data_IF_612650496920
#
_entry.id   IF_612650496920
#
_cell.length_a   1.000
_cell.length_b   1.000
_cell.length_c   1.000
_cell.angle_alpha   90.00
_cell.angle_beta   90.00
_cell.angle_gamma   90.00
#
_symmetry.space_group_name_H-M   'P 1'
#
loop_
_entity.id
_entity.type
_entity.pdbx_description
1 polymer ?
#
# COMPACT_ATOMS: atom_id res chain seq x y z
N UNK A 1 26.78 -26.75 -24.20
CA UNK A 1 25.90 -27.35 -22.95
C UNK A 1 25.50 -26.02 -22.02
N UNK A 2 24.55 -25.52 -21.31
CA UNK A 2 23.82 -25.25 -20.42
C UNK A 2 24.30 -23.59 -19.98
N UNK A 3 24.27 -22.84 -20.64
CA UNK A 3 23.80 -21.29 -20.50
C UNK A 3 22.58 -21.25 -20.72
N UNK A 4 21.71 -21.87 -20.51
CA UNK A 4 19.66 -21.65 -20.89
C UNK A 4 19.73 -22.10 -18.81
N UNK A 5 19.76 -23.17 -18.82
CA UNK A 5 19.63 -23.79 -17.42
C UNK A 5 19.94 -22.52 -16.21
N UNK A 6 20.73 -22.17 -16.07
CA UNK A 6 21.37 -20.91 -15.36
C UNK A 6 20.86 -20.00 -15.33
N UNK A 7 20.02 -19.43 -16.71
CA UNK A 7 19.34 -18.24 -16.55
C UNK A 7 17.40 -18.49 -15.92
N UNK A 8 17.23 -19.57 -16.03
CA UNK A 8 16.06 -19.96 -15.40
C UNK A 8 15.92 -20.65 -14.00
N UNK A 9 16.67 -20.99 -13.41
CA UNK A 9 16.96 -21.43 -12.27
C UNK A 9 17.15 -19.23 -11.24
N UNK A 10 17.59 -18.71 -12.13
CA UNK A 10 17.84 -17.19 -11.58
C UNK A 10 16.69 -16.56 -11.52
N UNK A 11 15.97 -16.73 -12.75
CA UNK A 11 14.56 -16.59 -12.33
C UNK A 11 13.24 -16.59 -11.84
N UNK A 12 13.66 -18.19 -11.48
CA UNK A 12 12.59 -18.64 -10.35
C UNK A 12 12.87 -18.23 -9.09
N UNK A 13 14.12 -18.33 -8.18
CA UNK A 13 14.71 -17.36 -7.25
C UNK A 13 14.36 -16.24 -7.37
N UNK A 14 14.10 -15.45 -8.30
CA UNK A 14 13.55 -14.02 -8.55
C UNK A 14 12.30 -13.76 -8.21
N UNK A 15 11.27 -14.25 -8.79
CA UNK A 15 9.78 -14.41 -8.64
C UNK A 15 9.78 -15.24 -7.17
N UNK A 16 10.27 -16.38 -6.95
CA UNK A 16 9.90 -16.59 -5.50
C UNK A 16 10.45 -16.22 -4.09
N UNK A 17 10.97 -15.18 -4.38
CA UNK A 17 11.92 -14.01 -3.23
C UNK A 17 10.43 -12.41 -3.49
N UNK A 18 9.98 -12.81 -4.67
CA UNK A 18 9.19 -11.26 -5.05
C UNK A 18 7.70 -11.96 -4.16
N UNK A 19 7.02 -13.20 -4.82
CA UNK A 19 6.15 -13.43 -3.87
C UNK A 19 6.18 -13.82 -2.55
N UNK A 20 7.16 -14.37 -1.61
CA UNK A 20 7.39 -14.27 -0.62
C UNK A 20 7.17 -12.39 -0.10
N UNK A 21 7.52 -11.93 -0.40
CA UNK A 21 7.61 -10.41 -0.52
C UNK A 21 6.34 -9.99 -0.14
N UNK A 22 5.56 -10.57 -0.94
CA UNK A 22 4.22 -9.96 -1.14
C UNK A 22 3.24 -10.70 -0.29
N UNK A 23 3.54 -12.25 0.16
CA UNK A 23 2.93 -13.00 0.48
C UNK A 23 3.12 -12.74 2.34
N UNK A 24 4.60 -12.13 2.48
CA UNK A 24 4.71 -12.19 3.90
C UNK A 24 4.10 -10.43 4.46
N UNK A 25 3.90 -9.75 3.11
CA UNK A 25 2.94 -8.26 3.62
C UNK A 25 1.93 -8.51 3.55
N UNK A 26 1.02 -9.68 2.43
CA UNK A 26 -0.58 -9.55 2.90
C UNK A 26 -0.54 -10.55 4.15
N UNK A 27 0.19 -11.83 4.61
CA UNK A 27 -0.50 -12.41 6.21
C UNK A 27 -0.16 -11.02 7.20
N UNK A 28 1.17 -9.97 7.30
CA UNK A 28 1.27 -8.98 8.44
C UNK A 28 -0.19 -8.25 8.15
N UNK A 29 -0.56 -7.52 7.05
CA UNK A 29 -2.11 -6.85 6.97
C UNK A 29 -3.23 -7.28 8.00
N UNK A 30 -2.98 -9.00 7.95
CA UNK A 30 -3.82 -9.57 8.40
C UNK A 30 -3.79 -10.02 10.14
N UNK A 31 -2.87 -9.67 10.66
CA UNK A 31 -2.46 -9.57 12.39
C UNK A 31 -2.45 -8.74 12.67
N UNK A 32 -2.22 -7.60 12.21
CA UNK A 32 -2.52 -6.15 12.62
C UNK A 32 -3.91 -5.81 13.19
N UNK A 33 -5.15 -6.18 12.43
CA UNK A 33 -6.13 -5.88 12.28
C UNK A 33 -7.42 -7.01 12.89
N UNK A 34 -7.45 -7.05 13.80
CA UNK A 34 -8.94 -7.97 14.28
C UNK A 34 -10.07 -7.62 13.67
N UNK A 35 -10.50 -7.33 11.64
CA UNK A 35 -11.36 -6.54 11.22
C UNK A 35 -12.64 -7.29 11.87
N UNK A 36 -13.09 -7.99 12.59
CA UNK A 36 -14.22 -8.62 13.24
C UNK A 36 -15.12 -7.48 14.10
N UNK A 37 -14.00 -7.05 14.75
CA UNK A 37 -14.81 -5.96 15.85
C UNK A 37 -15.36 -4.95 15.06
N UNK A 38 -14.95 -4.35 13.87
CA UNK A 38 -15.26 -3.07 12.92
C UNK A 38 -16.81 -3.55 12.33
N UNK A 39 -16.96 -4.74 11.62
CA UNK A 39 -18.54 -4.82 11.16
C UNK A 39 -19.41 -5.50 11.50
N UNK A 40 -19.28 -5.49 12.89
CA UNK A 40 -20.97 -5.65 13.62
C UNK A 40 -21.85 -3.65 14.05
N UNK A 41 -21.67 -2.90 13.08
CA UNK A 41 -22.08 -1.92 13.25
C UNK A 41 -21.84 -0.98 11.48
N UNK A 42 -22.28 -1.89 10.60
CA UNK A 42 -22.51 -1.26 9.41
C UNK A 42 -23.33 -0.25 9.17
N UNK A 43 -23.82 0.30 9.99
CA UNK A 43 -25.07 1.45 9.32
C UNK A 43 -24.67 2.81 10.14
N UNK A 44 -23.46 3.23 11.11
CA UNK A 44 -23.36 3.92 11.70
C UNK A 44 -21.89 4.42 11.64
N UNK A 45 -21.13 3.79 10.89
CA UNK A 45 -19.45 3.72 11.29
C UNK A 45 -19.08 4.53 9.94
N UNK A 46 -19.84 4.60 8.63
CA UNK A 46 -19.42 5.73 7.66
C UNK A 46 -19.12 7.44 8.14
N UNK A 47 -20.14 7.75 8.97
CA UNK A 47 -20.35 9.29 9.09
C UNK A 47 -19.30 9.53 10.54
N UNK A 48 -19.11 8.67 11.80
CA UNK A 48 -18.33 8.63 12.54
C UNK A 48 -16.40 8.76 11.66
N UNK A 49 -16.48 7.71 10.97
CA UNK A 49 -14.89 7.45 10.67
C UNK A 49 -14.17 8.78 9.71
N UNK A 50 -15.77 9.46 8.95
CA UNK A 50 -14.65 10.34 8.27
C UNK A 50 -14.89 11.68 9.34
N UNK A 51 -15.56 11.54 9.81
CA UNK A 51 -15.40 13.27 10.53
C UNK A 51 -14.16 12.78 11.72
N UNK A 52 -13.79 11.82 12.06
CA UNK A 52 -12.53 11.39 12.66
C UNK A 52 -11.03 10.96 12.19
N UNK A 53 -11.15 10.35 10.69
CA UNK A 53 -10.49 9.47 10.69
C UNK A 53 -8.53 10.24 10.98
N UNK A 54 -8.57 11.70 11.03
CA UNK A 54 -7.53 12.23 11.36
C UNK A 54 -6.96 11.41 12.52
N UNK A 55 -7.84 12.00 13.91
CA UNK A 55 -7.66 11.35 14.80
C UNK A 55 -7.31 10.12 15.31
N UNK A 56 -8.32 9.08 14.27
CA UNK A 56 -7.71 7.51 14.29
C UNK A 56 -6.21 7.23 13.50
N UNK A 57 -6.01 7.86 12.50
CA UNK A 57 -4.65 8.28 11.72
C UNK A 57 -3.29 8.38 12.99
N UNK A 58 -3.91 9.35 13.41
CA UNK A 58 -3.02 9.60 14.57
C UNK A 58 -3.05 9.54 16.24
N UNK A 59 -3.84 8.71 16.27
CA UNK A 59 -3.69 7.33 17.52
C UNK A 59 -2.19 6.50 17.90
N UNK A 60 -2.26 7.45 19.10
CA UNK A 60 -1.11 6.32 19.66
C UNK A 60 -0.76 4.76 19.33
N UNK A 61 -1.71 4.56 19.16
CA UNK A 61 -1.60 2.48 18.78
C UNK A 61 -1.53 2.15 17.71
N UNK A 62 -1.90 3.29 16.86
CA UNK A 62 -1.90 2.79 15.51
C UNK A 62 -0.70 3.52 14.63
N UNK A 63 0.04 5.19 15.30
CA UNK A 63 1.61 5.18 15.21
C UNK A 63 2.68 4.00 15.56
N UNK A 64 2.14 3.09 16.69
CA UNK A 64 2.80 2.08 17.48
C UNK A 64 3.25 1.18 16.28
N UNK A 65 2.06 1.31 15.70
CA UNK A 65 1.87 -0.36 14.64
C UNK A 65 2.50 0.28 13.77
N UNK A 66 2.26 1.07 13.16
CA UNK A 66 2.73 1.95 11.97
C UNK A 66 4.54 1.73 12.14
N UNK A 67 5.01 2.11 12.82
CA UNK A 67 5.99 2.13 13.69
C UNK A 67 6.82 0.72 13.74
N UNK A 68 6.15 -0.07 14.25
CA UNK A 68 6.67 -1.49 13.97
C UNK A 68 6.75 -2.07 12.69
N UNK A 69 5.52 -2.09 12.18
CA UNK A 69 5.83 -2.08 10.77
C UNK A 69 6.62 -2.17 9.58
N UNK A 70 7.28 -0.65 9.95
CA UNK A 70 8.43 0.30 9.09
C UNK A 70 9.42 -0.69 9.84
N UNK A 71 9.79 -0.74 10.83
CA UNK A 71 10.90 -1.47 11.62
C UNK A 71 11.38 -2.73 10.98
N UNK A 72 10.12 -3.64 11.13
CA UNK A 72 10.26 -4.73 10.55
C UNK A 72 10.52 -4.85 9.01
N UNK A 73 9.98 -4.52 8.53
CA UNK A 73 10.51 -4.33 7.03
C UNK A 73 12.15 -4.03 6.68
N UNK A 74 12.86 -3.12 7.60
CA UNK A 74 14.66 -2.86 7.81
C UNK A 74 14.59 -2.38 6.16
N UNK A 75 13.82 -1.69 5.60
CA UNK A 75 14.24 -0.67 4.15
C UNK A 75 15.45 0.57 4.41
N UNK A 76 16.09 0.40 3.49
CA UNK A 76 17.35 1.47 3.69
C UNK A 76 16.32 2.85 3.63
N UNK A 77 17.26 4.03 4.23
CA UNK A 77 17.01 5.14 4.78
C UNK A 77 16.40 6.30 3.16
N UNK A 78 15.93 7.16 3.20
CA UNK A 78 15.58 7.67 2.27
C UNK A 78 16.43 8.90 1.79
N UNK A 79 16.10 10.05 1.53
CA UNK A 79 16.88 11.47 1.31
C UNK A 79 18.06 11.82 2.39
N UNK A 80 17.15 11.56 3.67
CA UNK A 80 17.93 12.13 4.58
C UNK A 80 19.33 11.67 5.48
N UNK A 81 18.95 10.22 4.43
CA UNK A 81 19.83 9.07 5.45
C UNK A 81 19.89 8.20 6.78
N UNK A 82 18.73 9.11 7.07
CA UNK A 82 18.30 8.59 8.31
C UNK A 82 17.71 6.80 7.73
N UNK A 83 18.44 5.64 9.46
CA UNK A 83 18.28 4.43 9.22
C UNK A 83 17.10 3.96 9.76
N UNK A 84 16.38 3.02 9.77
CA UNK A 84 15.19 2.53 10.62
C UNK A 84 15.18 2.05 11.81
N UNK A 85 16.87 2.05 12.46
CA UNK A 85 17.51 2.22 13.65
C UNK A 85 17.84 3.11 14.60
N UNK A 86 17.52 4.66 13.89
CA UNK A 86 17.52 5.99 13.94
C UNK A 86 16.03 6.29 14.65
N UNK A 87 15.35 5.79 14.01
CA UNK A 87 13.77 6.27 14.07
C UNK A 87 13.53 6.19 15.02
N UNK A 88 13.12 5.16 16.35
CA UNK A 88 12.92 5.54 17.39
C UNK A 88 13.22 6.35 18.32
N UNK A 89 14.49 6.90 18.69
CA UNK A 89 15.23 8.31 18.96
C UNK A 89 14.70 9.47 19.00
N UNK A 90 14.48 9.70 17.24
CA UNK A 90 13.85 10.68 16.54
C UNK A 90 12.41 10.68 17.15
N UNK A 91 11.91 9.99 16.83
CA UNK A 91 10.18 10.07 17.52
C UNK A 91 9.81 10.05 18.74
N UNK A 92 10.99 9.73 19.47
CA UNK A 92 10.42 10.03 20.89
C UNK A 92 10.81 11.62 20.71
N UNK A 93 11.62 12.30 20.77
CA UNK A 93 12.10 13.85 20.73
C UNK A 93 11.05 14.63 20.17
N UNK A 94 10.29 13.82 18.55
CA UNK A 94 9.90 15.34 17.94
C UNK A 94 8.34 14.83 17.39
N UNK A 95 7.74 13.48 18.07
CA UNK A 95 6.35 12.81 18.20
C UNK A 95 5.45 14.13 18.24
N UNK A 96 5.68 14.47 19.04
CA UNK A 96 4.41 15.88 19.62
C UNK A 96 4.27 16.96 18.53
N UNK A 97 5.25 17.39 17.95
CA UNK A 97 5.91 18.38 16.76
C UNK A 97 5.53 17.51 15.59
N UNK A 98 5.65 16.69 15.38
CA UNK A 98 5.21 16.24 13.91
C UNK A 98 3.51 15.86 13.99
N UNK A 99 2.75 15.49 15.29
CA UNK A 99 1.65 15.68 14.98
C UNK A 99 0.77 16.73 14.85
N UNK A 100 1.80 17.80 15.70
CA UNK A 100 0.99 19.10 15.44
C UNK A 100 1.16 19.47 14.41
N UNK A 101 2.11 19.61 13.11
CA UNK A 101 2.76 19.82 12.11
C UNK A 101 1.34 19.07 11.28
N UNK A 102 1.15 18.08 11.07
CA UNK A 102 -0.02 17.05 10.37
C UNK A 102 -1.49 17.45 10.87
N UNK A 103 -1.63 17.55 11.93
CA UNK A 103 -3.20 18.34 12.47
C UNK A 103 -3.28 19.82 12.12
N UNK A 104 -2.44 20.82 11.87
CA UNK A 104 -2.22 21.88 11.29
C UNK A 104 -2.32 22.14 9.87
N UNK A 105 -2.28 21.02 9.03
CA UNK A 105 -1.66 20.80 7.73
C UNK A 105 -0.28 21.93 7.47
N UNK A 106 0.33 21.63 7.84
CA UNK A 106 1.74 22.33 7.77
C UNK A 106 2.65 21.32 7.37
N UNK A 107 2.50 20.07 7.91
CA UNK A 107 3.32 18.71 7.73
C UNK A 107 3.44 18.55 5.95
N UNK A 108 4.79 19.00 5.91
CA UNK A 108 5.34 18.36 4.57
C UNK A 108 6.23 17.26 3.90
N UNK A 109 5.59 15.93 3.30
CA UNK A 109 6.33 15.18 3.13
C UNK A 109 8.09 15.28 2.07
N UNK A 110 9.09 14.92 2.61
CA UNK A 110 10.18 14.65 1.89
C UNK A 110 10.20 14.16 1.12
N UNK A 111 11.30 15.17 0.02
CA UNK A 111 12.19 14.31 -1.43
C UNK A 111 11.77 12.54 -1.07
N UNK A 112 11.43 12.17 -2.17
CA UNK A 112 11.80 10.67 -2.62
C UNK A 112 13.43 10.15 -2.98
N UNK A 113 13.86 9.59 -2.17
CA UNK A 113 15.79 9.27 -2.97
C UNK A 113 15.18 7.93 -4.18
N UNK A 114 15.53 8.91 -4.99
CA UNK A 114 15.33 8.25 -6.65
C UNK A 114 16.46 6.57 -6.63
N UNK A 115 15.77 5.73 -6.98
CA UNK A 115 16.78 4.39 -7.41
C UNK A 115 15.90 3.78 -8.23
N UNK A 116 17.30 3.68 -9.72
CA UNK A 116 16.79 2.88 -10.79
C UNK A 116 17.40 1.22 -10.68
N UNK A 117 16.24 0.67 -10.69
CA UNK A 117 15.94 -0.96 -10.87
C UNK A 117 15.91 -1.68 -12.22
N UNK A 118 16.84 -2.19 -12.56
CA UNK A 118 16.28 -2.79 -13.80
C UNK A 118 15.21 -3.33 -14.36
N UNK A 119 15.01 -3.71 -15.63
CA UNK A 119 13.24 -4.26 -15.77
C UNK A 119 14.13 -5.67 -16.80
N UNK A 120 13.37 -6.63 -16.93
CA UNK A 120 13.75 -7.85 -17.67
C UNK A 120 14.42 -7.32 -19.06
N UNK A 121 13.33 -6.41 -19.88
CA UNK A 121 14.24 -5.88 -21.27
C UNK A 121 15.46 -4.90 -20.65
N UNK A 122 16.73 -5.78 -21.53
CA UNK A 122 18.18 -5.21 -21.05
C UNK A 122 17.83 -3.51 -21.54
N UNK A 123 18.40 -2.67 -21.14
CA UNK A 123 18.44 -1.16 -20.87
C UNK A 123 17.06 -0.63 -20.80
N UNK A 124 16.37 -1.05 -20.07
CA UNK A 124 14.84 0.01 -19.37
C UNK A 124 15.30 -0.03 -17.70
N UNK A 125 14.84 0.90 -17.25
CA UNK A 125 14.68 0.85 -15.81
C UNK A 125 14.03 1.30 -15.64
N UNK A 126 13.41 0.91 -13.90
CA UNK A 126 11.93 1.23 -13.32
C UNK A 126 12.58 2.56 -12.68
N UNK A 127 12.10 3.45 -12.08
CA UNK A 127 12.57 4.35 -11.48
C UNK A 127 11.69 4.57 -9.97
N UNK A 128 12.42 3.80 -8.56
CA UNK A 128 11.46 3.79 -7.91
C UNK A 128 11.75 5.40 -6.75
N UNK A 129 10.89 5.70 -5.89
CA UNK A 129 11.14 6.66 -5.31
C UNK A 129 10.82 5.98 -3.85
N UNK A 130 11.89 6.59 -3.05
CA UNK A 130 12.31 5.47 -1.35
C UNK A 130 12.39 6.83 -0.82
N UNK A 131 10.85 7.30 0.09
CA UNK A 131 10.89 7.76 1.07
C UNK A 131 11.68 7.99 2.09
N UNK A 132 11.32 8.66 3.43
CA UNK A 132 11.98 8.82 4.56
C UNK A 132 11.53 8.03 5.53
N UNK A 133 12.14 7.53 6.53
CA UNK A 133 11.39 6.48 7.12
C UNK A 133 10.60 7.35 8.00
N UNK A 134 10.84 8.18 8.43
CA UNK A 134 9.63 9.30 9.24
C UNK A 134 8.34 9.00 8.11
N UNK A 135 8.63 9.56 6.56
CA UNK A 135 7.02 9.25 6.20
C UNK A 135 6.58 8.21 5.80
N UNK A 136 7.45 7.00 5.91
CA UNK A 136 6.82 5.89 5.62
C UNK A 136 6.29 5.44 6.97
N UNK A 137 6.30 5.79 8.17
CA UNK A 137 5.24 5.87 9.17
C UNK A 137 4.22 6.33 9.05
N UNK A 138 4.09 7.88 8.69
CA UNK A 138 3.25 8.39 8.56
C UNK A 138 2.32 7.80 7.15
N UNK A 139 3.01 7.58 6.01
CA UNK A 139 2.11 6.77 4.86
C UNK A 139 1.40 5.20 5.61
N UNK A 140 2.30 5.09 6.40
CA UNK A 140 1.84 3.47 6.92
C UNK A 140 0.63 3.83 7.91
N UNK A 141 0.42 4.63 8.65
CA UNK A 141 -0.50 4.89 9.83
C UNK A 141 -1.29 5.48 9.06
N UNK A 142 -1.43 5.91 7.77
CA UNK A 142 -3.02 6.15 6.62
C UNK A 142 -3.26 5.66 6.49
N UNK A 143 -2.51 4.41 5.76
CA UNK A 143 -2.76 3.16 5.22
C UNK A 143 -3.63 2.09 6.06
N UNK A 144 -3.14 2.03 6.97
CA UNK A 144 -4.34 1.26 8.71
C UNK A 144 -5.24 1.91 8.81
N UNK A 145 -5.15 3.10 8.49
CA UNK A 145 -6.58 3.82 9.14
C UNK A 145 -7.72 3.69 7.79
N UNK A 146 -7.08 3.70 6.17
CA UNK A 146 -7.94 3.87 4.74
C UNK A 146 -8.17 1.99 4.65
N UNK A 147 -7.56 1.90 4.88
CA UNK A 147 -7.44 0.04 4.68
C UNK A 147 -9.24 -0.36 5.04
N UNK A 148 -9.43 -0.51 5.80
CA UNK A 148 -10.92 -1.33 6.76
C UNK A 148 -11.99 -0.38 6.15
N UNK A 149 -11.90 0.97 5.38
CA UNK A 149 -13.11 1.85 5.17
C UNK A 149 -13.38 1.63 3.37
N UNK A 150 -11.97 1.20 2.72
CA UNK A 150 -12.00 0.91 1.47
C UNK A 150 -12.21 -0.95 1.28
N UNK A 151 -11.85 -1.39 2.28
CA UNK A 151 -11.81 -2.95 2.01
C UNK A 151 -13.71 -3.44 2.06
N UNK A 152 -14.24 -2.79 2.45
CA UNK A 152 -16.08 -3.05 2.23
C UNK A 152 -16.62 -2.06 1.02
N UNK A 153 -15.76 -1.70 0.15
CA UNK A 153 -16.03 -1.01 -1.12
C UNK A 153 -15.65 -2.06 -2.30
N UNK A 154 -14.08 -2.88 -2.05
CA UNK A 154 -13.74 -3.26 -3.31
C UNK A 154 -15.05 -4.47 -3.64
N UNK A 155 -14.84 -4.47 -4.65
CA UNK A 155 -15.54 -5.92 -5.61
C UNK A 155 -14.77 -7.31 -5.22
N UNK A 156 -15.69 -7.92 -5.27
CA UNK A 156 -15.21 -9.11 -4.57
C UNK A 156 -14.37 -9.88 -5.62
N UNK A 157 -14.13 -9.56 -6.87
CA UNK A 157 -13.08 -9.68 -8.16
C UNK A 157 -11.81 -9.10 -8.39
N UNK A 158 -11.52 -8.07 -6.98
CA UNK A 158 -10.42 -7.51 -6.68
C UNK A 158 -9.82 -8.10 -5.93
N UNK A 159 -8.48 -9.01 -6.16
CA UNK A 159 -7.18 -9.21 -5.62
C UNK A 159 -5.66 -8.50 -5.24
N UNK A 160 -5.76 -7.80 -5.84
CA UNK A 160 -4.11 -6.82 -5.76
C UNK A 160 -4.47 -6.11 -4.40
N UNK A 161 -3.59 -6.23 -3.82
CA UNK A 161 -3.08 -5.71 -2.50
C UNK A 161 -4.22 -5.22 -1.56
N UNK A 162 -4.90 -6.48 -1.54
CA UNK A 162 -6.05 -6.93 -0.71
C UNK A 162 -5.65 -7.78 0.99
N UNK A 163 -5.77 -7.21 1.95
CA UNK A 163 -5.93 -8.19 2.94
C UNK A 163 -6.50 -9.40 2.91
N UNK A 164 -5.90 -10.60 3.04
CA UNK A 164 -6.29 -12.06 2.59
C UNK A 164 -6.73 -12.65 1.40
N UNK A 165 -6.20 -11.74 0.54
CA UNK A 165 -6.52 -12.01 -1.19
C UNK A 165 -5.16 -12.44 -1.44
N UNK A 166 -4.82 -12.96 -2.77
CA UNK A 166 -3.68 -13.21 -3.59
C UNK A 166 -3.77 -13.49 -4.88
N UNK A 167 -2.72 -13.65 -5.71
CA UNK A 167 -3.14 -13.80 -6.77
C UNK A 167 -3.02 -15.66 -7.45
N UNK A 168 -3.14 -16.33 -6.71
CA UNK A 168 -3.42 -17.70 -6.40
C UNK A 168 -5.01 -17.52 -6.18
N UNK A 169 -5.87 -16.81 -5.57
CA UNK A 169 -7.45 -16.50 -5.62
C UNK A 169 -7.72 -15.66 -6.73
N UNK A 170 -6.89 -14.92 -7.19
CA UNK A 170 -7.50 -14.66 -8.41
C UNK A 170 -7.70 -15.22 -9.93
N UNK A 171 -6.75 -16.58 -9.88
CA UNK A 171 -6.69 -17.58 -11.04
C UNK A 171 -7.38 -19.02 -10.38
N UNK A 172 -7.72 -18.71 -9.39
CA UNK A 172 -8.81 -19.85 -8.55
C UNK A 172 -10.06 -19.49 -9.66
N UNK A 173 -10.45 -17.75 -9.40
CA UNK A 173 -11.64 -17.27 -9.83
C UNK A 173 -11.02 -17.19 -11.81
N UNK A 174 -10.48 -16.86 -11.90
CA UNK A 174 -10.70 -16.98 -13.64
C UNK A 174 -10.88 -18.36 -14.45
N UNK A 175 -9.85 -19.28 -13.28
CA UNK A 175 -10.39 -20.56 -13.66
C UNK A 175 -11.78 -21.10 -13.28
N UNK A 176 -12.42 -20.73 -12.36
CA UNK A 176 -14.31 -20.72 -12.34
C UNK A 176 -14.74 -19.98 -13.66
N UNK A 177 -14.09 -18.78 -13.79
CA UNK A 177 -14.85 -18.33 -15.39
C UNK A 177 -14.87 -18.83 -16.16
N UNK A 178 -13.75 -19.89 -16.87
CA UNK A 178 -13.71 -20.30 -17.82
C UNK A 178 -14.20 -21.39 -17.82
N UNK A 179 -14.19 -22.46 -16.78
CA UNK A 179 -15.33 -23.64 -16.89
C UNK A 179 -16.77 -23.13 -16.46
N UNK A 180 -17.32 -22.14 -16.16
CA UNK A 180 -18.57 -21.54 -16.29
C UNK A 180 -19.05 -21.07 -17.71
N UNK A 181 -18.40 -21.50 -18.75
CA UNK A 181 -18.20 -21.10 -20.08
C UNK A 181 -17.98 -19.63 -20.76
N UNK A 182 -17.50 -18.90 -20.11
CA UNK A 182 -16.62 -17.64 -20.14
C UNK A 182 -15.13 -17.91 -21.22
N UNK A 183 -15.58 -17.70 -22.79
CA UNK A 183 -14.48 -17.62 -23.52
C UNK A 183 -13.26 -17.08 -23.70
N UNK A 184 -14.15 -15.37 -23.41
CA UNK A 184 -13.76 -14.29 -24.28
C UNK A 184 -12.68 -13.50 -22.80
N UNK A 185 -11.58 -13.26 -22.90
CA UNK A 185 -10.68 -12.70 -22.51
C UNK A 185 -10.58 -11.01 -22.29
N UNK A 186 -10.68 -9.79 -21.98
CA UNK A 186 -10.54 -8.82 -22.11
C UNK A 186 -9.33 -8.14 -21.51
N UNK A 187 -8.04 -7.87 -21.75
CA UNK A 187 -7.21 -7.47 -21.01
C UNK A 187 -6.60 -5.70 -20.81
N UNK A 188 -7.13 -5.40 -19.97
CA UNK A 188 -6.76 -3.83 -19.72
C UNK A 188 -5.70 -3.88 -18.65
N UNK A 189 -4.55 -2.44 -19.54
CA UNK A 189 -4.19 -1.92 -18.37
C UNK A 189 -3.96 -0.36 -18.25
N UNK A 190 -3.34 0.08 -17.34
CA UNK A 190 -2.99 2.05 -17.57
C UNK A 190 -2.14 1.87 -17.64
N UNK A 191 -1.38 2.43 -18.81
CA UNK A 191 -0.17 2.93 -18.84
C UNK A 191 0.40 4.51 -17.71
N UNK A 192 1.19 3.82 -16.86
CA UNK A 192 2.15 5.02 -16.48
C UNK A 192 1.43 5.65 -15.32
N UNK A 193 -0.04 4.86 -15.34
CA UNK A 193 -1.11 5.75 -14.29
C UNK A 193 -0.70 6.37 -13.15
N UNK A 194 -0.07 6.39 -12.14
CA UNK A 194 0.25 7.35 -11.27
C UNK A 194 1.06 8.18 -11.67
N UNK A 195 1.95 7.84 -12.94
CA UNK A 195 3.05 9.18 -13.36
C UNK A 195 1.88 10.15 -14.21
N UNK A 196 0.78 9.92 -14.92
CA UNK A 196 -0.04 10.32 -15.72
C UNK A 196 -1.18 11.00 -15.24
N UNK A 197 -1.89 10.34 -14.47
CA UNK A 197 -3.32 10.60 -13.82
C UNK A 197 -3.28 12.76 -12.82
N UNK A 198 -4.23 13.16 -13.53
CA UNK A 198 -3.88 14.38 -12.95
C UNK A 198 -4.91 14.59 -11.17
N UNK A 199 -4.43 14.50 -10.38
CA UNK A 199 -4.43 14.43 -9.02
C UNK A 199 -6.52 15.27 -8.71
N UNK A 200 -5.94 16.34 -9.18
CA UNK A 200 -7.06 17.20 -9.30
C UNK A 200 -8.61 16.80 -10.25
N UNK A 201 -8.12 16.33 -10.99
CA UNK A 201 -9.22 16.07 -12.06
C UNK A 201 -10.14 14.76 -11.99
N UNK A 202 -8.90 13.53 -11.21
CA UNK A 202 -9.43 12.47 -10.85
C UNK A 202 -10.21 12.98 -9.29
N UNK A 203 -10.03 13.77 -8.29
CA UNK A 203 -10.76 14.27 -7.20
C UNK A 203 -11.80 14.62 -7.97
N UNK A 204 -11.91 15.54 -9.08
CA UNK A 204 -13.28 16.13 -9.62
C UNK A 204 -14.27 15.16 -10.15
N UNK A 205 -13.73 14.18 -10.70
CA UNK A 205 -14.40 12.84 -11.29
C UNK A 205 -15.01 11.84 -10.13
N UNK A 206 -14.23 11.88 -9.18
CA UNK A 206 -15.00 10.99 -7.87
C UNK A 206 -15.38 11.50 -6.90
N UNK A 207 -15.47 12.94 -6.69
CA UNK A 207 -16.27 13.60 -6.06
C UNK A 207 -17.94 13.30 -6.40
N UNK A 208 -18.72 12.67 -5.71
CA UNK A 208 -20.21 12.79 -6.09
C UNK A 208 -20.51 14.37 -5.62
N UNK A 209 -21.03 14.48 -7.34
CA UNK A 209 -21.82 15.55 -7.61
C UNK A 209 -23.00 15.47 -6.94
N UNK A 210 -23.80 15.68 -5.56
CA UNK A 210 -24.39 16.29 -5.04
C UNK A 210 -25.00 17.39 -6.13
N UNK A 211 -25.15 17.39 -6.93
CA UNK A 211 -26.43 18.56 -7.97
C UNK A 211 -27.55 17.99 -7.23
N UNK A 212 -28.29 18.48 -5.96
CA UNK A 212 -29.47 18.62 -6.16
C UNK A 212 -29.55 20.09 -6.60
N UNK A 213 -30.42 20.02 -7.61
CA UNK A 213 -31.19 21.01 -8.48
C UNK A 213 -32.74 20.47 -7.93
#
# INVERSE_FOLDING_TARGET
MNVTESRFKNRQLHMEDYLQMVSAEQKEYAEVFDYSKITEKSGVITDYWTNNLLDLILRKGNLNNAYKQVKKNKGKGGIDGMQVDELLPFLRENQETLIQEIRGGNYKPNPVRRVEIPKETKGEYRKLGVPTVVDRVIQQAIAQGLSPIYEEQFSENSFGFRPKRGAHDALRQCQKNVNDGYVYVVDMDLEKFFDTVCPVSYTHLTLPTNSRV
#
